data_IF_936309925399
#
_entry.id   IF_936309925399
#
_cell.length_a   1.000
_cell.length_b   1.000
_cell.length_c   1.000
_cell.angle_alpha   90.00
_cell.angle_beta   90.00
_cell.angle_gamma   90.00
#
_symmetry.space_group_name_H-M   'P 1'
#
loop_
_entity.id
_entity.type
_entity.pdbx_description
1 polymer ?
#
# COMPACT_ATOMS: atom_id res chain seq x y z
N UNK A 1 16.83 -36.20 11.03
CA UNK A 1 17.98 -35.51 11.32
C UNK A 1 17.16 -34.71 13.12
N UNK A 2 18.23 -34.18 13.44
CA UNK A 2 18.08 -33.14 14.71
C UNK A 2 18.46 -31.85 13.96
N UNK A 3 17.82 -30.83 14.94
CA UNK A 3 18.19 -28.93 14.50
C UNK A 3 19.97 -28.93 14.16
N UNK A 4 20.84 -29.40 14.93
CA UNK A 4 22.33 -29.20 14.19
C UNK A 4 22.93 -29.82 13.13
N UNK A 5 22.33 -31.18 13.04
CA UNK A 5 22.56 -32.04 12.21
C UNK A 5 22.15 -31.60 10.64
N UNK A 6 20.84 -30.84 10.56
CA UNK A 6 20.59 -29.71 9.78
C UNK A 6 20.94 -28.40 9.57
N UNK A 7 21.54 -27.52 10.35
CA UNK A 7 21.99 -26.72 10.00
C UNK A 7 23.69 -26.70 9.56
N UNK A 8 24.38 -28.16 9.97
CA UNK A 8 25.07 -28.73 8.75
C UNK A 8 25.57 -28.78 7.78
N UNK A 9 24.41 -29.45 7.55
CA UNK A 9 23.87 -29.72 6.24
C UNK A 9 23.97 -28.27 4.82
N UNK A 10 22.84 -27.26 5.87
CA UNK A 10 23.06 -26.20 5.50
C UNK A 10 23.97 -25.32 5.46
N UNK A 11 25.11 -25.49 6.16
CA UNK A 11 26.48 -24.92 6.01
C UNK A 11 26.75 -25.67 4.29
N UNK A 12 27.17 -26.68 4.81
CA UNK A 12 27.84 -27.44 3.75
C UNK A 12 27.11 -27.13 1.91
N UNK A 13 25.96 -27.30 2.08
CA UNK A 13 25.11 -26.28 0.87
C UNK A 13 25.90 -25.05 0.07
N UNK A 14 25.85 -24.30 1.27
CA UNK A 14 26.30 -22.68 1.19
C UNK A 14 27.76 -22.82 0.72
N UNK A 15 28.78 -23.78 1.43
CA UNK A 15 29.86 -24.21 1.18
C UNK A 15 30.52 -24.12 -0.16
N UNK A 16 29.84 -25.45 -0.77
CA UNK A 16 29.50 -26.10 -2.11
C UNK A 16 29.22 -25.09 -3.10
N UNK A 17 27.88 -24.87 -3.14
CA UNK A 17 26.71 -23.59 -3.87
C UNK A 17 27.78 -22.68 -4.47
N UNK A 18 28.85 -21.71 -2.92
CA UNK A 18 29.34 -20.44 -3.62
C UNK A 18 31.09 -20.93 -4.29
N UNK A 19 31.39 -22.08 -4.12
CA UNK A 19 32.61 -22.77 -4.44
C UNK A 19 33.75 -22.29 -3.24
N UNK A 20 33.67 -22.35 -1.97
CA UNK A 20 34.19 -21.22 -0.98
C UNK A 20 35.59 -22.36 -0.72
N UNK A 21 36.60 -21.95 -1.05
CA UNK A 21 37.80 -22.24 -0.07
C UNK A 21 38.17 -22.46 0.73
N UNK A 22 37.49 -23.28 1.29
CA UNK A 22 38.16 -23.16 3.22
C UNK A 22 38.32 -24.81 3.98
N UNK A 23 39.75 -24.38 3.50
CA UNK A 23 40.55 -25.84 4.25
C UNK A 23 39.60 -26.40 5.37
N UNK A 24 39.50 -28.03 5.04
CA UNK A 24 38.59 -29.07 5.77
C UNK A 24 37.42 -28.50 6.12
N UNK A 25 37.08 -28.32 6.01
CA UNK A 25 35.84 -27.26 6.00
C UNK A 25 35.13 -28.89 6.25
N UNK A 26 34.17 -29.77 5.68
CA UNK A 26 33.85 -31.00 5.14
C UNK A 26 33.89 -31.74 6.96
N UNK A 27 35.35 -31.86 6.49
CA UNK A 27 35.59 -32.73 8.21
C UNK A 27 35.56 -32.27 9.29
N UNK A 28 35.89 -30.89 9.13
CA UNK A 28 35.90 -30.11 10.85
C UNK A 28 34.44 -30.00 11.46
N UNK A 29 33.48 -29.55 10.09
CA UNK A 29 31.54 -29.88 10.20
C UNK A 29 31.13 -31.30 10.42
N UNK A 30 31.88 -32.42 9.91
CA UNK A 30 31.18 -33.63 10.41
C UNK A 30 31.51 -33.97 11.67
N UNK A 31 32.89 -33.72 12.23
CA UNK A 31 33.30 -34.01 13.22
C UNK A 31 33.47 -33.18 14.56
N UNK A 32 32.02 -32.56 14.42
CA UNK A 32 31.92 -31.55 15.43
C UNK A 32 33.42 -30.91 15.83
N UNK A 33 34.39 -30.59 15.39
CA UNK A 33 35.99 -30.06 15.52
C UNK A 33 35.30 -28.48 16.11
N UNK A 34 34.03 -28.00 15.35
CA UNK A 34 34.05 -26.33 15.81
C UNK A 34 32.17 -26.10 15.92
N UNK A 35 31.67 -25.32 16.90
CA UNK A 35 30.51 -25.28 16.84
C UNK A 35 29.49 -24.58 15.75
N UNK A 36 28.19 -24.37 16.05
CA UNK A 36 27.74 -23.44 14.84
C UNK A 36 28.24 -22.07 14.43
N UNK A 37 28.05 -21.35 15.69
CA UNK A 37 28.38 -20.34 15.28
C UNK A 37 29.94 -20.24 14.97
N UNK A 38 30.89 -21.28 15.59
CA UNK A 38 32.30 -20.12 14.88
C UNK A 38 32.04 -20.98 13.05
N UNK A 39 31.39 -21.97 13.00
CA UNK A 39 30.80 -22.07 11.30
C UNK A 39 30.44 -21.25 10.79
N UNK A 40 29.43 -20.05 11.03
CA UNK A 40 28.79 -19.15 10.88
C UNK A 40 30.10 -18.30 10.33
N UNK A 41 30.71 -18.07 11.55
CA UNK A 41 31.77 -16.99 11.67
C UNK A 41 33.00 -17.52 10.54
N UNK A 42 33.24 -18.54 10.36
CA UNK A 42 34.02 -18.79 9.09
C UNK A 42 33.71 -18.60 8.28
N UNK A 43 32.61 -19.30 7.49
CA UNK A 43 31.68 -18.63 6.47
C UNK A 43 31.77 -17.36 5.78
N UNK A 44 31.51 -16.43 7.01
CA UNK A 44 31.50 -15.39 6.89
C UNK A 44 32.98 -14.32 6.78
N UNK A 45 33.92 -15.04 6.89
CA UNK A 45 35.04 -14.65 6.72
C UNK A 45 35.24 -14.81 5.28
N UNK A 46 35.16 -15.62 4.60
CA UNK A 46 34.91 -15.88 3.38
C UNK A 46 34.44 -14.59 2.27
N UNK A 47 35.66 -14.30 1.44
CA UNK A 47 35.50 -13.08 0.57
C UNK A 47 33.85 -13.55 -0.18
N UNK A 48 34.22 -14.50 -1.07
CA UNK A 48 32.97 -14.67 -2.17
C UNK A 48 31.85 -14.54 -0.93
N UNK A 49 31.17 -15.18 0.49
CA UNK A 49 30.30 -14.95 1.40
C UNK A 49 30.15 -13.35 1.48
N UNK A 50 31.16 -12.48 1.79
CA UNK A 50 31.37 -11.26 1.88
C UNK A 50 30.72 -10.45 0.59
N UNK A 51 30.98 -10.71 -0.53
CA UNK A 51 30.34 -10.29 -1.85
C UNK A 51 28.77 -10.37 -2.02
N UNK A 52 28.26 -10.80 -1.17
CA UNK A 52 26.84 -11.69 -1.17
C UNK A 52 26.17 -11.08 -0.21
N UNK A 53 25.75 -9.82 0.14
CA UNK A 53 25.52 -9.21 1.86
C UNK A 53 24.10 -10.04 2.22
N UNK A 54 23.15 -10.73 1.43
CA UNK A 54 21.75 -11.36 1.85
C UNK A 54 22.34 -12.47 2.20
N UNK A 55 23.58 -13.25 2.06
CA UNK A 55 23.39 -14.19 2.37
C UNK A 55 24.21 -14.26 3.51
N UNK A 56 25.12 -13.35 3.75
CA UNK A 56 26.11 -12.88 4.98
C UNK A 56 25.12 -12.94 6.04
N UNK A 57 24.27 -11.83 5.89
CA UNK A 57 23.38 -11.30 6.70
C UNK A 57 22.13 -12.83 7.48
N UNK A 58 22.10 -13.36 6.04
CA UNK A 58 21.06 -14.70 6.69
C UNK A 58 21.62 -15.47 7.33
N UNK A 59 23.09 -15.85 7.22
CA UNK A 59 24.12 -16.99 8.47
C UNK A 59 23.60 -16.32 9.69
N UNK A 60 23.43 -14.88 10.31
CA UNK A 60 23.51 -14.76 11.66
C UNK A 60 22.19 -14.90 12.07
N UNK A 61 21.18 -14.92 11.11
CA UNK A 61 19.63 -15.45 11.44
C UNK A 61 19.92 -17.24 12.20
N UNK A 62 20.67 -17.71 11.83
CA UNK A 62 21.28 -19.20 12.71
C UNK A 62 21.60 -19.42 13.60
N UNK A 63 22.67 -18.36 14.11
CA UNK A 63 23.22 -18.44 15.46
C UNK A 63 22.14 -18.97 16.47
N UNK A 64 23.62 -19.89 17.25
CA UNK A 64 22.56 -20.76 18.41
C UNK A 64 21.56 -20.01 19.35
N UNK A 65 21.91 -18.70 19.41
CA UNK A 65 21.30 -18.02 20.23
C UNK A 65 19.87 -17.84 19.69
N UNK A 66 19.95 -17.64 18.54
CA UNK A 66 18.87 -17.28 17.88
C UNK A 66 17.47 -18.44 17.44
N UNK A 67 17.89 -19.37 17.44
CA UNK A 67 17.58 -20.56 16.85
C UNK A 67 16.81 -21.23 17.87
N UNK A 68 17.47 -21.26 18.79
CA UNK A 68 17.02 -21.98 20.62
C UNK A 68 17.28 -23.22 20.54
N UNK A 69 17.36 -24.20 21.67
CA UNK A 69 17.82 -25.00 22.24
C UNK A 69 16.84 -26.28 21.84
N UNK A 70 15.78 -25.77 21.82
CA UNK A 70 14.15 -26.78 21.04
C UNK A 70 14.43 -27.54 19.87
N UNK A 71 15.47 -26.21 19.13
CA UNK A 71 15.47 -26.58 17.49
C UNK A 71 16.65 -27.81 17.43
N UNK A 72 17.39 -27.24 18.42
CA UNK A 72 18.89 -27.58 17.79
C UNK A 72 18.74 -29.69 19.08
N UNK A 73 18.31 -29.26 19.12
CA UNK A 73 18.23 -30.72 20.35
C UNK A 73 17.55 -31.83 19.56
N UNK A 74 16.27 -31.33 19.43
CA UNK A 74 15.10 -32.09 19.36
C UNK A 74 14.84 -33.15 17.65
N UNK A 75 14.84 -34.20 17.58
CA UNK A 75 14.38 -34.40 16.47
C UNK A 75 13.36 -33.65 15.21
N UNK A 76 13.89 -33.23 14.11
CA UNK A 76 12.54 -32.16 13.53
C UNK A 76 12.33 -33.27 12.78
N UNK A 77 10.72 -33.01 13.12
CA UNK A 77 9.61 -33.55 12.11
C UNK A 77 9.29 -33.47 10.65
N UNK A 78 9.74 -34.07 9.62
CA UNK A 78 9.91 -33.43 8.00
C UNK A 78 7.99 -33.38 7.76
N UNK A 79 8.02 -31.80 6.90
CA UNK A 79 6.67 -31.85 7.18
C UNK A 79 6.36 -32.14 5.65
N UNK A 80 4.90 -31.99 5.30
CA UNK A 80 4.15 -32.39 3.98
C UNK A 80 4.79 -32.44 2.99
N UNK A 81 4.90 -31.21 2.93
CA UNK A 81 5.24 -30.58 1.52
C UNK A 81 5.92 -28.81 1.75
N UNK A 82 6.90 -28.70 0.76
CA UNK A 82 7.44 -27.12 0.70
C UNK A 82 7.29 -26.62 -0.88
N UNK A 83 7.29 -25.38 -0.98
CA UNK A 83 6.75 -25.28 -2.44
C UNK A 83 7.61 -23.53 -2.43
N UNK A 84 8.13 -22.90 -3.59
CA UNK A 84 8.31 -21.63 -3.97
C UNK A 84 7.52 -21.13 -4.71
N UNK A 85 5.97 -20.33 -4.33
CA UNK A 85 5.08 -19.77 -5.39
C UNK A 85 6.05 -18.69 -6.42
N UNK A 86 5.77 -18.77 -7.38
CA UNK A 86 5.95 -17.99 -8.61
C UNK A 86 5.08 -16.81 -9.12
N UNK A 87 4.83 -15.55 -8.40
CA UNK A 87 4.30 -14.67 -8.92
C UNK A 87 4.41 -14.21 -10.09
N UNK A 88 4.80 -14.47 -10.93
CA UNK A 88 4.90 -14.30 -12.44
C UNK A 88 3.83 -14.69 -13.37
N UNK A 89 3.94 -16.13 -12.46
CA UNK A 89 2.57 -17.13 -12.87
C UNK A 89 1.00 -16.78 -13.02
N UNK A 90 0.54 -16.71 -14.53
CA UNK A 90 -0.86 -15.99 -14.18
C UNK A 90 -1.82 -16.22 -13.18
N UNK A 91 -2.11 -17.31 -12.75
CA UNK A 91 -2.47 -17.67 -11.54
C UNK A 91 -2.03 -16.66 -10.18
N UNK A 92 -1.19 -16.00 -10.32
CA UNK A 92 -1.04 -15.52 -9.01
C UNK A 92 -0.62 -14.23 -9.45
N UNK A 93 -0.96 -13.66 -10.65
CA UNK A 93 -0.26 -11.85 -11.09
C UNK A 93 -1.33 -10.78 -10.38
N UNK A 94 -0.35 -10.23 -9.93
CA UNK A 94 -0.55 -8.86 -9.05
C UNK A 94 -1.75 -9.48 -7.98
N UNK A 95 -1.41 -10.80 -6.98
CA UNK A 95 -1.74 -11.12 -5.87
C UNK A 95 -0.54 -11.18 -5.23
N UNK A 96 0.68 -10.63 -5.46
CA UNK A 96 1.64 -10.71 -4.27
C UNK A 96 1.62 -9.48 -3.56
N UNK A 97 2.13 -10.05 -2.37
CA UNK A 97 1.38 -9.37 -0.78
C UNK A 97 2.20 -9.38 0.35
N UNK A 98 3.14 -8.45 0.63
CA UNK A 98 4.54 -8.61 1.52
C UNK A 98 3.94 -8.69 3.24
N UNK A 99 3.42 -10.05 2.92
CA UNK A 99 3.36 -10.83 4.51
C UNK A 99 3.61 -11.87 5.34
N UNK A 100 3.87 -12.74 6.17
CA UNK A 100 3.68 -13.99 6.52
C UNK A 100 3.03 -13.97 7.66
N UNK A 101 2.62 -15.26 7.73
CA UNK A 101 2.12 -15.98 8.43
C UNK A 101 2.20 -17.41 8.43
N UNK A 102 2.42 -18.17 9.72
CA UNK A 102 2.37 -19.38 10.19
C UNK A 102 1.53 -19.83 11.31
N UNK A 103 0.96 -20.92 11.23
CA UNK A 103 0.05 -21.70 12.14
C UNK A 103 0.63 -23.40 12.53
N UNK A 104 -0.30 -23.88 12.77
CA UNK A 104 -0.72 -25.68 12.93
C UNK A 104 -0.16 -26.43 11.35
N UNK A 105 -0.99 -25.91 10.63
CA UNK A 105 -1.07 -26.74 8.89
C UNK A 105 -0.50 -25.70 8.25
N UNK A 106 0.30 -24.59 8.44
CA UNK A 106 0.82 -24.08 7.27
C UNK A 106 1.54 -23.07 7.56
N UNK A 107 2.67 -22.59 6.61
CA UNK A 107 3.40 -21.52 7.01
C UNK A 107 3.39 -20.64 5.76
N UNK A 108 3.75 -19.34 5.76
CA UNK A 108 3.67 -19.08 4.05
C UNK A 108 5.00 -17.44 4.40
N UNK A 109 5.64 -17.29 3.72
CA UNK A 109 7.10 -16.03 4.08
C UNK A 109 6.48 -15.28 2.54
N UNK A 110 6.15 -14.10 2.07
CA UNK A 110 6.44 -13.69 0.81
C UNK A 110 8.10 -12.85 0.85
N UNK A 111 8.89 -13.33 0.08
CA UNK A 111 10.15 -13.13 -0.75
C UNK A 111 10.49 -11.16 -0.06
N UNK A 112 9.00 -10.77 -1.00
CA UNK A 112 8.99 -9.25 -1.20
C UNK A 112 9.16 -8.42 0.42
N UNK A 113 8.44 -9.42 1.56
CA UNK A 113 8.35 -8.96 3.15
C UNK A 113 9.94 -9.09 3.41
N UNK A 114 10.33 -10.35 3.10
CA UNK A 114 11.97 -10.53 3.31
C UNK A 114 13.02 -9.61 2.94
N UNK A 115 12.58 -8.95 1.66
CA UNK A 115 13.56 -8.00 1.61
C UNK A 115 13.72 -7.01 1.80
N UNK A 116 12.34 -6.24 2.34
CA UNK A 116 12.16 -5.56 3.36
C UNK A 116 12.91 -5.32 4.77
N UNK A 117 13.68 -6.43 4.80
CA UNK A 117 13.60 -6.71 6.17
C UNK A 117 15.21 -6.21 6.00
N UNK A 118 15.79 -5.18 7.09
CA UNK A 118 17.40 -4.47 6.50
C UNK A 118 18.20 -4.36 8.14
N UNK A 119 18.82 -5.08 8.78
CA UNK A 119 19.43 -6.23 8.19
C UNK A 119 18.54 -7.51 7.92
N UNK A 120 18.95 -8.39 7.00
CA UNK A 120 18.36 -9.78 6.95
C UNK A 120 18.08 -10.72 8.37
N UNK A 121 19.21 -10.30 8.92
CA UNK A 121 19.63 -10.93 10.66
C UNK A 121 18.89 -10.18 11.32
N UNK A 122 17.54 -9.61 11.22
CA UNK A 122 16.40 -9.49 12.12
C UNK A 122 15.34 -10.34 12.05
N UNK A 123 15.44 -11.04 11.15
CA UNK A 123 14.60 -12.20 10.45
C UNK A 123 13.57 -12.68 11.88
N UNK A 124 14.42 -13.08 12.81
CA UNK A 124 13.83 -13.73 14.10
C UNK A 124 12.89 -12.86 14.64
N UNK A 125 13.01 -11.26 14.76
CA UNK A 125 12.17 -11.01 15.45
C UNK A 125 10.72 -10.85 14.47
N UNK A 126 10.08 -11.17 13.85
CA UNK A 126 9.35 -11.92 13.25
C UNK A 126 8.81 -13.00 13.10
N UNK A 127 8.38 -13.92 13.76
CA UNK A 127 8.02 -15.50 14.56
C UNK A 127 7.86 -16.11 13.45
N UNK A 128 6.92 -15.57 12.55
CA UNK A 128 6.24 -16.36 11.79
C UNK A 128 6.89 -16.30 10.22
N UNK A 129 7.47 -15.41 9.98
CA UNK A 129 8.58 -14.97 8.77
C UNK A 129 9.81 -16.11 9.02
N UNK A 130 10.42 -16.38 10.54
CA UNK A 130 11.72 -16.81 10.70
C UNK A 130 11.07 -18.52 10.81
N UNK A 131 10.25 -18.60 11.39
CA UNK A 131 9.88 -20.61 11.33
C UNK A 131 9.71 -20.41 10.03
N UNK A 132 8.80 -19.93 9.01
CA UNK A 132 8.70 -20.95 7.94
C UNK A 132 9.44 -20.60 6.86
N UNK A 133 10.65 -19.72 7.62
CA UNK A 133 12.08 -19.70 6.85
C UNK A 133 12.80 -21.08 7.31
N UNK A 134 12.97 -21.41 8.72
CA UNK A 134 13.62 -22.39 9.22
C UNK A 134 12.92 -23.63 8.69
N UNK A 135 11.48 -23.84 8.07
CA UNK A 135 10.86 -24.58 8.36
C UNK A 135 10.89 -25.28 6.51
N UNK A 136 11.07 -24.55 6.00
CA UNK A 136 11.25 -24.56 4.86
C UNK A 136 12.62 -25.59 4.46
N UNK A 137 13.60 -24.73 5.13
CA UNK A 137 15.43 -25.48 5.00
C UNK A 137 15.42 -26.67 5.48
N UNK A 138 14.96 -26.41 6.80
CA UNK A 138 15.21 -27.90 7.52
C UNK A 138 14.13 -28.88 6.27
N UNK A 139 13.15 -28.83 6.07
CA UNK A 139 12.15 -29.58 5.14
C UNK A 139 12.67 -30.26 3.96
N UNK A 140 13.35 -28.80 3.39
CA UNK A 140 14.68 -29.43 2.14
C UNK A 140 15.41 -30.56 2.52
N UNK A 141 16.35 -29.92 3.29
CA UNK A 141 17.52 -30.38 3.93
C UNK A 141 17.42 -31.99 4.44
N UNK A 142 16.67 -32.51 4.91
CA UNK A 142 16.16 -33.55 5.82
C UNK A 142 15.52 -34.40 4.61
N UNK A 143 14.92 -34.01 3.53
CA UNK A 143 14.76 -34.91 2.51
C UNK A 143 15.52 -35.03 1.11
N UNK A 144 16.48 -34.45 1.63
CA UNK A 144 17.65 -34.09 0.82
C UNK A 144 17.47 -33.57 -0.69
N UNK A 145 16.26 -32.76 -0.37
CA UNK A 145 16.15 -31.72 -2.03
C UNK A 145 16.79 -30.33 -1.70
N UNK A 146 18.48 -30.75 -2.16
CA UNK A 146 19.49 -29.98 -2.12
C UNK A 146 19.08 -28.64 -3.36
N UNK A 147 18.51 -28.69 -4.57
CA UNK A 147 17.68 -28.27 -5.02
C UNK A 147 17.08 -27.26 -4.95
N UNK A 148 15.93 -27.04 -3.79
CA UNK A 148 15.07 -26.22 -3.42
C UNK A 148 15.68 -25.37 -2.45
N UNK A 149 16.62 -25.98 -1.69
CA UNK A 149 17.59 -25.67 -0.25
C UNK A 149 18.67 -24.27 -1.33
N UNK A 150 19.12 -24.25 -2.57
CA UNK A 150 19.74 -23.37 -3.33
C UNK A 150 18.56 -22.62 -3.65
N UNK A 151 17.60 -23.02 -4.77
CA UNK A 151 17.12 -22.14 -5.33
C UNK A 151 16.72 -21.12 -4.42
N UNK A 152 16.16 -21.70 -3.35
CA UNK A 152 15.90 -20.55 -2.25
C UNK A 152 17.12 -19.59 -2.04
N UNK A 153 18.00 -20.35 -1.65
CA UNK A 153 19.74 -19.05 -1.28
C UNK A 153 19.58 -17.94 -2.55
N UNK A 154 19.40 -18.65 -3.70
CA UNK A 154 19.62 -17.80 -5.07
C UNK A 154 18.36 -16.65 -4.89
N UNK A 155 17.25 -16.73 -4.60
CA UNK A 155 16.23 -16.13 -4.68
C UNK A 155 16.62 -14.90 -3.31
N UNK A 156 16.85 -15.34 -2.19
CA UNK A 156 17.53 -14.85 -1.34
C UNK A 156 18.40 -13.71 -1.51
N UNK A 157 19.95 -14.20 -2.20
CA UNK A 157 20.79 -14.03 -2.61
C UNK A 157 20.56 -12.52 -3.97
N UNK A 158 19.53 -12.47 -4.70
CA UNK A 158 18.92 -11.79 -5.57
C UNK A 158 18.10 -10.88 -5.15
N UNK A 159 17.44 -10.65 -3.65
CA UNK A 159 16.22 -9.76 -3.13
C UNK A 159 15.09 -10.11 -4.50
N UNK A 160 14.90 -11.37 -4.88
CA UNK A 160 14.05 -11.55 -5.18
C UNK A 160 13.11 -11.54 -4.56
N UNK A 161 11.57 -10.37 -4.93
CA UNK A 161 10.24 -9.67 -4.53
C UNK A 161 9.19 -10.74 -5.23
N UNK A 162 9.12 -11.59 -6.13
CA UNK A 162 8.40 -12.30 -7.20
C UNK A 162 8.00 -13.83 -6.45
N UNK A 163 8.69 -14.02 -5.82
CA UNK A 163 8.47 -15.19 -5.02
C UNK A 163 8.16 -15.60 -3.62
N UNK A 164 7.15 -16.59 -3.06
CA UNK A 164 7.28 -16.93 -1.67
C UNK A 164 7.54 -18.12 -1.44
N UNK A 165 7.75 -18.41 0.10
CA UNK A 165 7.82 -19.82 0.75
C UNK A 165 6.34 -19.95 0.80
N UNK A 166 5.83 -21.13 1.07
CA UNK A 166 4.47 -22.40 1.15
C UNK A 166 5.50 -23.07 1.77
N UNK A 167 4.68 -23.37 2.64
CA UNK A 167 5.10 -24.91 3.90
C UNK A 167 3.88 -25.16 4.03
N UNK A 168 3.62 -26.55 3.95
CA UNK A 168 2.52 -27.53 4.22
C UNK A 168 2.81 -28.49 5.54
N UNK A 169 2.33 -28.47 6.65
CA UNK A 169 2.33 -29.10 7.22
C UNK A 169 1.36 -29.89 7.75
N UNK A 170 0.23 -30.23 6.91
CA UNK A 170 -0.77 -31.41 7.12
C UNK A 170 -1.04 -31.38 4.98
N UNK A 171 -0.95 -32.79 5.21
CA UNK A 171 -1.95 -33.25 3.80
C UNK A 171 -3.38 -32.31 3.39
N UNK A 172 -3.14 -31.25 2.41
CA UNK A 172 -4.33 -30.56 1.53
C UNK A 172 -4.45 -30.33 0.38
N UNK A 173 -5.34 -31.22 -0.10
CA UNK A 173 -6.04 -31.36 -1.82
C UNK A 173 -5.97 -29.91 -2.48
N UNK A 174 -5.83 -28.53 -1.16
CA UNK A 174 -6.03 -27.29 -1.96
C UNK A 174 -4.83 -27.12 -2.70
N UNK A 175 -4.97 -26.41 -3.75
CA UNK A 175 -3.64 -25.23 -4.86
C UNK A 175 -3.30 -24.66 -3.93
N UNK A 176 -1.86 -24.20 -4.43
CA UNK A 176 -1.50 -23.67 -3.65
C UNK A 176 -2.11 -21.85 -3.65
N UNK A 177 -2.93 -21.70 -4.72
CA UNK A 177 -3.38 -20.22 -4.68
C UNK A 177 -4.42 -20.26 -3.86
N UNK A 178 -5.44 -21.53 -3.54
CA UNK A 178 -6.47 -21.36 -2.35
C UNK A 178 -5.93 -21.44 -1.04
N UNK A 179 -4.51 -21.54 -1.02
CA UNK A 179 -3.91 -22.09 0.44
C UNK A 179 -3.42 -20.71 0.67
N UNK A 180 -2.41 -19.88 -0.32
CA UNK A 180 -2.33 -18.10 -0.47
C UNK A 180 -3.27 -17.36 -0.06
N UNK A 181 -4.30 -17.51 -0.29
CA UNK A 181 -5.55 -16.54 -0.46
C UNK A 181 -5.89 -17.00 1.22
N UNK A 182 -5.81 -18.31 2.08
CA UNK A 182 -6.85 -18.77 2.79
C UNK A 182 -5.60 -18.04 4.16
N UNK A 183 -4.14 -18.34 3.87
CA UNK A 183 -3.26 -17.96 4.63
C UNK A 183 -3.41 -16.03 4.38
N UNK A 184 -3.34 -15.09 3.52
CA UNK A 184 -4.02 -13.64 3.28
C UNK A 184 -5.05 -13.41 4.19
N UNK A 185 -5.96 -13.94 4.35
CA UNK A 185 -7.11 -13.64 4.77
C UNK A 185 -6.72 -14.35 6.34
N UNK A 186 -6.29 -15.35 6.62
CA UNK A 186 -5.75 -15.28 8.32
C UNK A 186 -5.20 -14.23 8.89
N UNK A 187 -3.92 -13.65 8.05
CA UNK A 187 -2.67 -12.80 8.49
C UNK A 187 -3.85 -11.05 9.23
N UNK A 188 -5.63 -11.32 7.39
CA UNK A 188 -6.09 -10.08 8.07
C UNK A 188 -6.88 -9.82 9.27
N UNK A 189 -7.31 -11.52 9.46
CA UNK A 189 -8.27 -11.90 10.30
C UNK A 189 -7.71 -11.61 12.24
N UNK A 190 -6.30 -11.57 11.82
CA UNK A 190 -5.21 -10.98 13.49
C UNK A 190 -4.79 -9.65 13.17
N UNK A 191 -5.54 -8.74 12.47
CA UNK A 191 -5.38 -7.26 12.64
C UNK A 191 -3.55 -7.30 11.68
N UNK A 192 -3.24 -8.20 11.49
CA UNK A 192 -2.37 -7.79 10.45
C UNK A 192 -2.75 -7.02 8.85
N UNK A 193 -1.48 -6.01 8.46
CA UNK A 193 -1.63 -5.26 7.94
C UNK A 193 -0.13 -5.18 6.76
N UNK A 194 -0.77 -4.98 5.53
CA UNK A 194 0.22 -4.88 4.51
C UNK A 194 0.77 -3.61 4.77
N UNK A 195 2.34 -3.56 4.66
CA UNK A 195 2.54 -2.40 4.87
C UNK A 195 2.58 -1.21 3.78
N UNK A 196 2.51 0.04 4.00
CA UNK A 196 2.24 1.12 2.88
C UNK A 196 3.37 0.81 1.98
N UNK A 197 3.40 1.23 0.88
CA UNK A 197 4.67 1.11 0.38
C UNK A 197 4.87 2.90 0.00
N UNK A 198 6.52 2.99 0.24
CA UNK A 198 6.39 4.09 0.60
C UNK A 198 6.72 5.23 -0.22
N UNK A 199 6.13 5.54 -1.45
CA UNK A 199 5.72 6.21 -2.60
C UNK A 199 4.31 6.26 -2.20
N UNK A 200 3.23 5.80 -1.77
CA UNK A 200 2.13 6.59 -0.95
C UNK A 200 2.15 7.02 0.68
N UNK A 201 3.26 7.79 0.92
CA UNK A 201 3.66 8.12 2.32
C UNK A 201 3.28 9.56 2.09
N UNK A 202 2.13 10.30 2.49
CA UNK A 202 2.20 11.74 2.76
C UNK A 202 2.31 11.74 3.99
N UNK A 203 3.15 13.36 3.84
CA UNK A 203 3.55 13.94 5.14
C UNK A 203 3.25 15.43 4.97
N UNK A 204 3.30 16.10 3.59
CA UNK A 204 3.39 17.13 3.23
C UNK A 204 2.15 17.94 4.17
N UNK A 205 2.84 19.67 4.79
CA UNK A 205 1.54 20.42 4.87
C UNK A 205 0.67 20.79 4.13
N UNK A 206 -0.36 21.15 3.75
CA UNK A 206 -1.06 21.81 2.67
C UNK A 206 -0.71 23.67 2.43
N UNK A 207 0.46 23.70 3.24
CA UNK A 207 1.24 25.35 2.86
C UNK A 207 0.01 26.34 2.42
N UNK A 208 -1.88 26.12 2.90
CA UNK A 208 -1.90 27.65 3.07
C UNK A 208 -2.12 28.24 4.44
N UNK A 209 -1.91 29.38 4.47
CA UNK A 209 -1.55 30.30 5.62
C UNK A 209 -2.87 31.22 5.77
N UNK A 210 -3.84 31.02 6.32
CA UNK A 210 -4.65 31.65 7.04
C UNK A 210 -4.61 33.04 7.84
N UNK A 211 -4.95 34.22 7.79
CA UNK A 211 -4.94 35.07 8.74
C UNK A 211 -6.43 35.57 9.02
N UNK A 212 -6.49 36.13 10.21
CA UNK A 212 -8.23 36.20 10.67
C UNK A 212 -8.26 37.44 10.08
N UNK A 213 -9.28 36.89 9.62
CA UNK A 213 -10.62 38.19 8.91
C UNK A 213 -11.61 38.31 9.43
N UNK A 214 -11.72 39.31 9.72
CA UNK A 214 -12.50 40.11 11.16
C UNK A 214 -14.41 39.67 10.30
N UNK A 215 -14.12 40.02 9.31
CA UNK A 215 -15.73 39.50 8.23
C UNK A 215 -16.23 38.26 8.01
N UNK A 216 -15.22 37.33 8.06
CA UNK A 216 -15.31 35.95 7.71
C UNK A 216 -16.14 35.48 8.56
N UNK A 217 -17.87 35.04 8.34
CA UNK A 217 -18.10 33.79 9.49
C UNK A 217 -17.75 32.64 9.67
N UNK A 218 -15.93 32.31 10.01
CA UNK A 218 -16.11 30.90 9.97
C UNK A 218 -16.65 29.54 11.14
N UNK A 219 -17.85 29.88 11.65
CA UNK A 219 -18.76 29.27 12.57
C UNK A 219 -19.46 28.19 11.23
N UNK A 220 -19.64 28.96 9.97
CA UNK A 220 -20.11 28.58 9.05
C UNK A 220 -19.79 27.19 8.86
N UNK A 221 -18.22 26.87 8.72
CA UNK A 221 -17.63 26.07 8.07
C UNK A 221 -16.97 24.67 9.61
N UNK A 222 -17.60 24.55 10.48
CA UNK A 222 -17.23 23.64 11.68
C UNK A 222 -17.08 22.04 10.97
N UNK A 223 -17.87 21.75 10.50
CA UNK A 223 -18.34 20.66 9.99
C UNK A 223 -17.20 20.53 8.99
N UNK A 224 -16.36 21.36 8.06
CA UNK A 224 -15.27 21.23 7.53
C UNK A 224 -14.02 21.31 7.91
N UNK A 225 -13.97 22.02 9.44
CA UNK A 225 -13.03 21.94 10.17
C UNK A 225 -12.37 20.43 10.70
N UNK A 226 -13.61 19.84 10.83
CA UNK A 226 -13.35 18.63 11.53
C UNK A 226 -12.82 17.20 10.70
N UNK A 227 -13.25 17.68 9.44
CA UNK A 227 -13.04 16.53 7.95
C UNK A 227 -11.61 17.42 7.52
N UNK A 228 -10.89 18.76 7.83
CA UNK A 228 -9.31 19.05 7.73
C UNK A 228 -8.77 18.52 8.54
N UNK A 229 -9.28 18.28 9.88
CA UNK A 229 -8.87 17.63 10.95
C UNK A 229 -8.51 16.03 10.59
N UNK A 230 -9.26 15.31 10.25
CA UNK A 230 -9.04 14.19 9.30
C UNK A 230 -8.41 14.06 8.57
N UNK A 231 -8.19 15.05 7.21
CA UNK A 231 -6.97 15.30 6.11
C UNK A 231 -5.65 15.20 7.04
N UNK A 232 -5.88 15.73 8.00
CA UNK A 232 -4.24 16.21 8.81
C UNK A 232 -3.94 15.09 9.12
N UNK A 233 -5.07 13.90 9.85
CA UNK A 233 -4.38 13.08 10.26
C UNK A 233 -4.11 11.70 9.37
N UNK A 234 -4.65 11.76 7.80
CA UNK A 234 -4.34 11.01 7.00
C UNK A 234 -2.61 10.95 6.40
N UNK A 235 -1.99 9.46 6.44
CA UNK A 235 -0.29 9.62 6.46
C UNK A 235 -0.68 9.23 4.69
N UNK A 236 -1.14 8.91 3.86
CA UNK A 236 -1.12 8.14 2.83
C UNK A 236 -1.75 9.21 1.50
N UNK A 237 -1.36 9.00 0.28
CA UNK A 237 -1.91 9.77 -1.02
C UNK A 237 -3.36 9.61 -0.77
N UNK A 238 -3.94 7.73 -0.90
CA UNK A 238 -5.15 7.25 -0.76
C UNK A 238 -6.29 7.72 0.31
N UNK A 239 -6.20 7.89 1.23
CA UNK A 239 -6.83 8.17 2.29
C UNK A 239 -6.66 9.96 2.39
N UNK A 240 -5.91 10.61 1.70
CA UNK A 240 -5.55 12.14 1.97
C UNK A 240 -6.25 12.56 1.01
N UNK A 241 -6.26 12.01 -0.59
CA UNK A 241 -7.25 12.21 -1.31
C UNK A 241 -8.76 12.50 -1.35
N UNK A 242 -9.21 11.09 -0.31
CA UNK A 242 -10.77 10.79 -0.28
C UNK A 242 -11.17 11.76 0.63
N UNK A 243 -10.55 12.09 1.84
CA UNK A 243 -10.92 13.55 2.90
C UNK A 243 -11.07 14.50 1.90
N UNK A 244 -10.04 14.96 0.95
CA UNK A 244 -10.14 15.92 0.13
C UNK A 244 -11.27 16.21 -0.83
N UNK A 245 -11.91 15.12 -1.50
CA UNK A 245 -12.73 14.90 -1.89
C UNK A 245 -14.26 14.73 -0.98
N UNK A 246 -13.68 14.46 0.31
CA UNK A 246 -15.12 14.68 1.10
C UNK A 246 -15.48 16.35 1.17
N UNK A 247 -14.48 17.00 1.43
CA UNK A 247 -14.21 18.69 1.23
C UNK A 247 -15.27 19.26 0.13
N UNK A 248 -14.55 18.85 -1.06
CA UNK A 248 -14.93 19.10 -2.44
C UNK A 248 -16.87 18.87 -2.57
N UNK A 249 -17.00 17.59 -2.29
CA UNK A 249 -18.30 17.27 -1.87
C UNK A 249 -19.36 18.07 -1.37
N UNK A 250 -18.65 18.59 -0.38
CA UNK A 250 -19.58 19.41 0.75
C UNK A 250 -19.82 20.52 0.17
N UNK A 251 -18.65 21.56 -0.21
CA UNK A 251 -18.53 22.58 -1.29
C UNK A 251 -19.77 22.40 -2.30
N UNK A 252 -19.34 21.35 -3.22
CA UNK A 252 -20.37 21.61 -4.09
C UNK A 252 -22.02 21.32 -3.83
N UNK A 253 -22.42 20.64 -2.58
CA UNK A 253 -23.80 20.59 -2.09
C UNK A 253 -23.97 22.24 -1.40
N UNK A 254 -23.14 22.69 -0.81
CA UNK A 254 -23.27 23.84 0.12
C UNK A 254 -23.35 24.99 -1.11
N UNK A 255 -22.53 25.26 -2.16
CA UNK A 255 -23.45 25.75 -3.36
C UNK A 255 -24.70 26.48 -3.79
N UNK A 256 -25.59 24.49 -3.65
CA UNK A 256 -26.61 24.80 -4.24
C UNK A 256 -27.76 25.35 -2.89
N UNK A 257 -27.44 25.06 -2.00
CA UNK A 257 -27.84 25.66 -0.35
C UNK A 257 -27.61 27.06 -0.71
N UNK A 258 -26.13 27.51 -0.48
CA UNK A 258 -26.58 28.95 -0.59
C UNK A 258 -27.14 29.67 -2.07
N UNK A 259 -26.98 29.16 -3.72
CA UNK A 259 -28.29 29.61 -4.21
C UNK A 259 -29.67 29.48 -4.00
N UNK A 260 -29.69 28.57 -3.13
CA UNK A 260 -31.27 29.06 -2.63
C UNK A 260 -31.55 29.71 -1.54
N UNK A 261 -30.65 29.63 -0.76
CA UNK A 261 -30.85 30.89 0.18
C UNK A 261 -30.70 32.08 -0.51
N UNK A 262 -29.67 32.58 -1.51
CA UNK A 262 -30.24 33.77 -1.94
C UNK A 262 -31.42 33.88 -2.94
N UNK A 263 -32.10 32.86 -3.79
CA UNK A 263 -33.31 33.02 -4.48
C UNK A 263 -34.49 32.64 -2.87
N UNK A 264 -34.57 32.25 -1.98
CA UNK A 264 -35.22 32.46 -0.87
C UNK A 264 -35.40 33.93 -0.39
N UNK A 265 -34.17 34.68 0.03
CA UNK A 265 -33.94 35.58 0.52
C UNK A 265 -34.99 36.73 -0.15
N UNK A 266 -35.14 36.98 -1.58
CA UNK A 266 -35.54 37.65 -2.83
C UNK A 266 -36.96 37.18 -3.17
N UNK A 267 -37.37 35.86 -2.90
CA UNK A 267 -38.69 35.70 -3.64
C UNK A 267 -39.40 35.00 -3.15
N UNK A 268 -39.34 34.43 -2.06
CA UNK A 268 -40.37 33.65 -0.85
C UNK A 268 -40.51 32.28 -1.08
N UNK A 269 -40.00 31.62 -1.92
CA UNK A 269 -39.94 30.20 -2.75
C UNK A 269 -39.26 29.46 -1.81
N UNK A 270 -38.85 29.33 -1.03
CA UNK A 270 -37.71 27.91 -0.64
C UNK A 270 -38.48 26.78 -0.53
N UNK A 271 -39.98 26.88 -0.22
CA UNK A 271 -40.22 25.51 0.05
C UNK A 271 -40.33 24.50 -1.64
N UNK A 272 -41.01 25.68 -2.65
CA UNK A 272 -41.01 25.35 -3.85
C UNK A 272 -39.56 24.65 -4.32
N UNK A 273 -38.11 25.48 -4.07
CA UNK A 273 -37.31 25.26 -4.77
C UNK A 273 -36.31 23.47 -3.98
N UNK A 274 -36.84 23.80 -2.38
CA UNK A 274 -36.41 22.58 -1.91
C UNK A 274 -36.72 21.02 -2.19
N UNK A 275 -37.75 21.29 -2.85
CA UNK A 275 -38.69 20.18 -3.45
C UNK A 275 -37.86 20.06 -4.80
N UNK A 276 -37.62 20.74 -5.56
CA UNK A 276 -36.28 20.67 -7.06
C UNK A 276 -35.78 20.23 -6.82
N UNK A 277 -34.73 20.44 -5.47
CA UNK A 277 -33.50 20.24 -4.95
C UNK A 277 -33.56 18.24 -4.47
N UNK A 278 -34.41 17.92 -3.72
CA UNK A 278 -34.62 16.89 -3.45
C UNK A 278 -35.58 16.28 -4.31
N UNK A 279 -36.17 16.61 -5.10
CA UNK A 279 -37.51 14.96 -6.05
C UNK A 279 -36.31 14.52 -7.37
N UNK A 280 -35.30 14.52 -7.28
CA UNK A 280 -34.29 13.70 -8.78
C UNK A 280 -33.48 12.86 -8.36
N UNK A 281 -34.15 11.53 -7.32
CA UNK A 281 -32.98 10.43 -7.04
C UNK A 281 -32.22 9.81 -8.42
N UNK A 282 -30.94 9.20 -7.58
CA UNK A 282 -30.05 8.48 -8.32
C UNK A 282 -29.99 7.73 -9.87
N UNK A 283 -28.79 8.43 -10.16
CA UNK A 283 -28.02 8.16 -10.96
C UNK A 283 -26.75 9.00 -10.60
N UNK A 284 -25.52 7.70 -11.00
CA UNK A 284 -24.14 8.05 -10.93
C UNK A 284 -24.08 9.73 -11.56
N UNK A 285 -24.58 9.40 -13.05
CA UNK A 285 -23.94 10.74 -14.20
C UNK A 285 -24.44 12.03 -13.68
N UNK A 286 -25.90 11.91 -12.62
CA UNK A 286 -26.35 13.32 -11.79
C UNK A 286 -25.29 13.93 -10.84
N UNK A 287 -24.47 13.20 -9.83
CA UNK A 287 -23.16 13.26 -8.95
C UNK A 287 -22.05 14.19 -9.89
N UNK A 288 -21.62 13.55 -10.96
CA UNK A 288 -20.52 14.25 -12.22
C UNK A 288 -21.10 15.60 -11.98
N UNK A 289 -22.58 15.33 -12.78
CA UNK A 289 -22.50 16.49 -13.39
C UNK A 289 -22.68 17.83 -12.16
N UNK A 290 -23.52 17.53 -11.43
CA UNK A 290 -23.75 18.41 -10.27
C UNK A 290 -21.83 18.86 -9.17
N UNK A 291 -21.29 18.02 -9.68
CA UNK A 291 -19.56 18.16 -9.24
C UNK A 291 -19.39 19.17 -10.10
N UNK A 292 -19.38 19.09 -11.61
CA UNK A 292 -18.84 19.62 -12.93
C UNK A 292 -19.85 21.16 -12.47
N UNK A 293 -20.56 21.67 -12.36
CA UNK A 293 -21.40 22.45 -12.12
C UNK A 293 -20.99 23.55 -11.08
N UNK A 294 -20.83 22.96 -9.71
CA UNK A 294 -20.81 23.69 -8.86
C UNK A 294 -19.41 23.90 -8.63
N UNK A 295 -18.42 22.91 -9.17
CA UNK A 295 -16.75 23.09 -9.11
C UNK A 295 -16.64 24.74 -9.85
N UNK A 296 -16.88 24.48 -11.47
CA UNK A 296 -16.93 25.76 -12.01
C UNK A 296 -17.04 26.93 -11.38
N UNK A 297 -18.36 27.11 -10.56
CA UNK A 297 -19.26 28.08 -9.77
C UNK A 297 -18.25 28.55 -8.89
N UNK A 298 -17.62 27.78 -8.46
CA UNK A 298 -16.66 28.18 -6.91
C UNK A 298 -15.47 28.45 -7.78
N UNK A 299 -14.74 27.87 -8.44
CA UNK A 299 -13.44 27.95 -8.91
C UNK A 299 -12.95 28.61 -9.78
N UNK A 300 -14.42 28.81 -10.67
CA UNK A 300 -13.93 29.59 -12.58
C UNK A 300 -13.17 31.05 -12.23
N UNK A 301 -12.78 31.45 -11.10
CA UNK A 301 -11.79 32.83 -11.15
C UNK A 301 -9.99 32.15 -10.83
N UNK A 302 -9.98 31.17 -9.83
CA UNK A 302 -8.60 30.81 -9.45
C UNK A 302 -8.08 29.70 -10.63
N UNK A 303 -9.37 28.72 -11.49
CA UNK A 303 -9.08 28.01 -12.91
C UNK A 303 -8.38 29.01 -13.87
N UNK A 304 -9.23 30.50 -14.08
CA UNK A 304 -8.89 31.39 -15.37
C UNK A 304 -7.20 31.87 -14.83
N UNK A 305 -6.94 32.37 -13.25
CA UNK A 305 -5.65 32.69 -13.36
C UNK A 305 -4.41 31.59 -12.77
N UNK A 306 -4.86 30.71 -13.84
CA UNK A 306 -3.85 29.20 -13.87
C UNK A 306 -3.44 28.39 -12.03
N UNK A 307 -4.41 29.01 -11.55
CA UNK A 307 -3.80 28.48 -9.82
C UNK A 307 -4.24 26.69 -9.96
N UNK A 308 -5.24 26.30 -10.76
CA UNK A 308 -5.62 24.51 -11.07
C UNK A 308 -3.99 24.46 -12.28
N UNK A 309 -2.79 24.52 -12.32
CA UNK A 309 -2.01 24.21 -13.01
C UNK A 309 -1.25 23.14 -12.38
N UNK A 310 -2.20 21.86 -13.19
CA UNK A 310 -1.42 20.69 -13.10
C UNK A 310 -0.70 20.15 -14.25
N UNK A 311 -0.47 20.89 -15.20
CA UNK A 311 0.42 20.59 -16.64
C UNK A 311 1.90 21.17 -16.19
N UNK A 312 2.97 20.36 -16.64
CA UNK A 312 2.70 19.37 -18.02
C UNK A 312 2.45 18.17 -17.45
N UNK A 313 1.22 17.53 -17.85
CA UNK A 313 1.69 15.92 -17.83
C UNK A 313 2.79 15.42 -18.22
N UNK A 314 3.34 14.03 -17.81
CA UNK A 314 4.01 13.69 -18.71
C UNK A 314 2.95 12.66 -19.41
N UNK A 315 4.23 11.62 -20.75
CA UNK A 315 3.58 10.77 -21.24
C UNK A 315 3.02 9.72 -20.97
N UNK A 316 3.38 9.26 -19.93
CA UNK A 316 2.61 8.12 -19.03
C UNK A 316 1.66 8.40 -18.52
N UNK A 317 1.57 9.33 -17.40
CA UNK A 317 0.04 10.37 -17.19
C UNK A 317 -0.89 10.20 -18.13
N UNK A 318 -0.76 10.84 -18.97
CA UNK A 318 -1.94 10.99 -20.47
C UNK A 318 -1.69 10.04 -20.93
N UNK A 319 -0.96 8.61 -20.92
CA UNK A 319 -1.57 7.76 -21.21
C UNK A 319 -2.63 6.86 -20.31
N UNK A 320 -1.92 7.25 -19.16
CA UNK A 320 -2.60 6.41 -18.19
C UNK A 320 -4.71 6.90 -17.97
N UNK A 321 -4.51 8.26 -17.93
CA UNK A 321 -5.83 9.15 -18.07
C UNK A 321 -6.60 8.64 -19.04
N UNK A 322 -6.17 8.79 -20.18
CA UNK A 322 -6.76 8.10 -21.12
C UNK A 322 -7.50 6.75 -21.37
N UNK A 323 -6.37 5.32 -20.98
CA UNK A 323 -6.52 4.16 -21.07
C UNK A 323 -7.65 4.32 -20.15
N UNK A 324 -7.26 4.73 -18.50
CA UNK A 324 -8.13 4.07 -17.32
C UNK A 324 -9.17 5.19 -16.72
N UNK A 325 -9.21 6.84 -17.08
CA UNK A 325 -10.18 7.04 -17.19
C UNK A 325 -11.15 7.69 -18.61
N UNK A 326 -10.63 7.16 -19.47
CA UNK A 326 -11.11 7.69 -20.69
C UNK A 326 -11.27 9.22 -21.25
N UNK A 327 -10.31 9.70 -20.14
CA UNK A 327 -10.34 11.68 -20.71
C UNK A 327 -9.21 11.64 -21.76
N UNK A 328 -9.81 11.70 -23.26
CA UNK A 328 -8.52 12.41 -24.39
C UNK A 328 -8.87 14.00 -24.07
N UNK A 329 -7.17 14.44 -24.20
CA UNK A 329 -6.78 16.04 -24.15
C UNK A 329 -7.08 16.67 -22.95
N UNK A 330 -6.46 16.21 -21.33
CA UNK A 330 -6.45 17.21 -20.43
C UNK A 330 -6.12 18.13 -20.86
N UNK A 331 -7.28 19.32 -19.89
CA UNK A 331 -7.35 20.78 -20.32
C UNK A 331 -7.18 21.62 -19.05
N UNK A 332 -6.37 21.78 -18.17
CA UNK A 332 -6.50 22.25 -17.11
C UNK A 332 -6.99 24.03 -16.79
N UNK A 333 -7.29 24.34 -18.59
CA UNK A 333 -8.49 26.01 -18.24
C UNK A 333 -9.63 25.03 -18.12
N UNK A 334 -9.97 23.82 -18.22
CA UNK A 334 -11.29 23.61 -18.33
C UNK A 334 -11.98 23.35 -16.98
N UNK A 335 -12.66 23.69 -16.28
CA UNK A 335 -13.24 23.45 -14.69
C UNK A 335 -14.18 21.77 -14.91
N UNK A 336 -14.60 21.26 -16.23
CA UNK A 336 -15.24 20.35 -16.39
C UNK A 336 -14.57 19.16 -16.59
N UNK A 337 -13.15 19.54 -16.91
CA UNK A 337 -11.99 18.37 -16.93
C UNK A 337 -11.58 18.11 -15.71
N UNK A 338 -10.89 19.06 -14.92
CA UNK A 338 -10.81 19.31 -13.35
C UNK A 338 -11.24 18.64 -12.73
N UNK A 339 -12.78 18.79 -12.29
CA UNK A 339 -14.04 18.35 -11.69
C UNK A 339 -14.16 16.21 -12.09
N UNK A 340 -13.85 16.37 -13.46
CA UNK A 340 -14.10 14.77 -14.05
C UNK A 340 -13.32 13.93 -13.31
N UNK A 341 -11.40 14.87 -13.45
CA UNK A 341 -9.99 13.89 -13.42
C UNK A 341 -10.44 13.35 -11.47
N UNK A 342 -11.09 14.54 -10.61
CA UNK A 342 -11.13 14.61 -9.74
C UNK A 342 -12.35 13.31 -8.94
N UNK A 343 -13.30 13.15 -10.29
CA UNK A 343 -14.14 12.48 -9.91
C UNK A 343 -13.67 11.03 -9.59
N UNK A 344 -12.91 10.83 -11.16
CA UNK A 344 -12.19 9.30 -11.68
C UNK A 344 -11.55 8.74 -10.84
N UNK A 345 -10.78 9.93 -10.38
CA UNK A 345 -9.84 9.38 -9.17
C UNK A 345 -10.65 8.88 -8.01
N UNK A 346 -11.38 9.27 -7.36
CA UNK A 346 -11.84 9.40 -6.64
C UNK A 346 -12.87 7.65 -6.71
N UNK A 347 -13.28 7.83 -8.01
CA UNK A 347 -14.29 6.34 -8.37
C UNK A 347 -13.01 5.07 -8.14
N UNK A 348 -11.94 5.75 -9.04
CA UNK A 348 -10.97 4.61 -8.74
C UNK A 348 -10.78 3.97 -7.02
N UNK A 349 -10.91 4.87 -6.26
CA UNK A 349 -10.88 4.36 -4.89
C UNK A 349 -11.74 3.59 -4.26
N UNK A 350 -12.66 4.24 -4.37
CA UNK A 350 -13.73 3.78 -3.84
C UNK A 350 -14.65 2.54 -4.48
N UNK A 351 -15.04 2.82 -5.72
CA UNK A 351 -15.93 1.60 -6.73
C UNK A 351 -14.97 0.38 -6.69
N UNK A 352 -15.70 -0.85 -6.54
CA UNK A 352 -15.14 -2.01 -6.50
C UNK A 352 -16.20 -2.72 -7.51
N UNK A 353 -16.23 -2.79 -8.73
CA UNK A 353 -16.53 -3.50 -10.07
C UNK A 353 -15.42 -4.31 -10.42
N UNK A 354 -15.51 -5.61 -10.63
CA UNK A 354 -14.47 -6.22 -10.72
C UNK A 354 -14.09 -6.14 -11.84
N UNK A 355 -14.75 -5.88 -13.04
CA UNK A 355 -14.17 -5.30 -14.26
C UNK A 355 -13.36 -3.76 -14.40
N UNK A 356 -13.78 -2.60 -13.35
CA UNK A 356 -13.01 -1.70 -13.34
C UNK A 356 -11.72 -1.40 -12.77
N UNK A 357 -10.98 -0.43 -12.73
CA UNK A 357 -9.32 0.08 -12.57
C UNK A 357 -9.76 0.17 -11.12
N UNK A 358 -9.14 -0.34 -10.06
CA UNK A 358 -9.31 -0.06 -8.85
C UNK A 358 -7.72 0.51 -8.05
N UNK A 359 -7.98 0.99 -7.46
CA UNK A 359 -6.68 1.81 -6.85
C UNK A 359 -6.54 1.50 -5.32
N UNK A 360 -5.94 0.54 -4.54
CA UNK A 360 -5.73 0.37 -3.19
C UNK A 360 -4.00 0.60 -2.58
N UNK A 361 -4.06 0.77 -1.57
CA UNK A 361 -3.05 0.37 -0.55
C UNK A 361 -1.66 -0.99 -1.37
N UNK A 362 -2.28 -1.51 -1.98
CA UNK A 362 -2.04 -3.05 -1.90
C UNK A 362 -1.58 -3.43 -3.31
N UNK A 363 -2.14 -1.97 -3.93
CA UNK A 363 -1.26 -2.42 -5.86
C UNK A 363 -1.01 -1.15 -6.49
N UNK A 364 0.20 -0.37 -5.65
CA UNK A 364 0.85 0.92 -5.86
C UNK A 364 1.40 0.85 -7.39
N UNK A 365 1.68 -0.64 -7.70
CA UNK A 365 2.57 -0.72 -9.15
C UNK A 365 1.78 -0.46 -10.21
N UNK A 366 0.31 -1.01 -10.10
CA UNK A 366 -0.84 -0.68 -11.39
C UNK A 366 -0.87 0.49 -11.19
N UNK A 367 -1.04 1.75 -10.39
CA UNK A 367 -0.96 3.39 -10.77
C UNK A 367 0.33 4.35 -10.47
N UNK A 368 1.52 3.33 -10.62
CA UNK A 368 2.72 3.86 -10.46
C UNK A 368 2.53 5.73 -11.41
N UNK A 369 2.12 5.50 -12.66
CA UNK A 369 2.28 6.37 -13.64
C UNK A 369 1.59 7.84 -13.13
N UNK A 370 0.50 7.45 -12.38
CA UNK A 370 -0.03 8.74 -12.11
C UNK A 370 0.25 9.12 -10.00
N UNK A 371 0.77 8.51 -9.70
CA UNK A 371 0.92 8.58 -7.60
C UNK A 371 1.56 10.24 -7.87
N UNK A 372 2.65 10.46 -8.77
CA UNK A 372 2.66 11.86 -8.59
C UNK A 372 1.90 13.34 -9.11
N UNK A 373 1.06 12.40 -9.68
CA UNK A 373 0.10 13.66 -10.68
C UNK A 373 -1.02 13.70 -9.42
N UNK A 374 -1.43 12.48 -8.61
CA UNK A 374 -2.48 12.49 -7.72
C UNK A 374 -1.69 13.31 -6.47
N UNK A 375 -0.94 13.40 -5.97
CA UNK A 375 -0.06 13.97 -4.71
C UNK A 375 0.00 15.60 -5.43
N UNK A 376 0.49 15.97 -6.80
CA UNK A 376 0.09 17.35 -7.21
C UNK A 376 -0.86 17.83 -7.38
N UNK A 377 -2.03 16.93 -7.53
CA UNK A 377 -3.55 17.49 -7.47
C UNK A 377 -3.75 18.23 -6.17
N UNK A 378 -3.49 17.05 -4.81
CA UNK A 378 -3.78 17.32 -3.37
C UNK A 378 -3.34 18.35 -3.24
N UNK A 379 -2.24 18.50 -3.37
CA UNK A 379 -1.23 20.36 -2.97
C UNK A 379 -2.53 21.26 -3.69
N UNK A 380 -2.34 20.95 -4.73
CA UNK A 380 -2.94 22.64 -5.41
C UNK A 380 -4.53 22.68 -4.64
N UNK A 381 -5.36 21.17 -4.77
CA UNK A 381 -6.87 21.67 -4.07
C UNK A 381 -6.74 22.19 -2.77
N UNK A 382 -6.13 21.35 -1.86
CA UNK A 382 -6.04 21.99 -0.32
C UNK A 382 -5.71 23.54 -0.33
N UNK A 383 -4.70 24.34 -0.93
CA UNK A 383 -4.53 25.31 -1.40
C UNK A 383 -5.64 26.22 -1.68
N UNK A 384 -6.05 26.23 -2.83
CA UNK A 384 -7.21 26.39 -3.06
C UNK A 384 -8.61 26.30 -2.56
N UNK A 385 -8.70 25.43 -1.77
CA UNK A 385 -9.89 24.74 -1.37
C UNK A 385 -9.80 25.59 0.23
N UNK A 386 -8.72 25.77 0.93
CA UNK A 386 -8.81 26.58 2.22
C UNK A 386 -8.36 28.13 1.98
N UNK A 387 -7.89 28.80 0.97
CA UNK A 387 -8.11 29.93 0.50
C UNK A 387 -9.54 30.28 0.17
N UNK A 388 -10.49 29.64 -0.32
CA UNK A 388 -11.42 30.07 -0.61
C UNK A 388 -12.60 30.06 0.98
N UNK A 389 -12.00 28.97 1.36
CA UNK A 389 -12.52 29.15 2.89
C UNK A 389 -12.68 30.51 3.95
N UNK A 390 -11.30 30.94 3.65
CA UNK A 390 -10.58 31.97 4.38
C UNK A 390 -10.64 33.52 3.92
N UNK A 391 -12.14 33.66 3.11
CA UNK A 391 -12.27 34.86 2.40
C UNK A 391 -13.56 34.76 2.56
N UNK A 392 -14.75 34.38 3.32
CA UNK A 392 -15.89 34.31 2.94
C UNK A 392 -16.25 34.28 1.54
N UNK A 393 -15.85 33.43 0.49
CA UNK A 393 -16.29 33.91 -0.38
C UNK A 393 -18.18 33.56 -0.79
N UNK A 394 -18.59 34.42 -1.42
CA UNK A 394 -20.16 34.26 -1.66
C UNK A 394 -20.17 33.29 -2.58
N UNK A 395 -19.77 32.76 -3.03
CA UNK A 395 -20.05 31.23 -3.75
C UNK A 395 -20.24 29.92 -2.49
N UNK A 396 -19.50 29.96 -1.51
CA UNK A 396 -19.88 29.19 -0.65
C UNK A 396 -20.33 29.93 1.02
N UNK A 397 -20.58 30.99 1.50
CA UNK A 397 -20.96 31.05 2.10
C UNK A 397 -22.09 31.80 2.38
N UNK A 398 -22.99 31.51 3.07
CA UNK A 398 -24.45 32.13 3.49
C UNK A 398 -24.41 33.29 3.93
N UNK A 399 -25.04 34.13 3.33
CA UNK A 399 -25.29 35.59 3.51
C UNK A 399 -26.10 36.00 4.69
N UNK A 400 -27.30 35.08 5.34
CA UNK A 400 -28.07 35.42 6.65
C UNK A 400 -28.22 34.22 7.58
N UNK A 401 -28.14 34.74 8.50
CA UNK A 401 -28.01 33.58 10.05
C UNK A 401 -29.53 32.87 10.29
N UNK A 402 -31.07 33.46 8.87
CA UNK A 402 -31.90 32.76 9.12
C UNK A 402 -32.58 32.95 7.76
N UNK A 403 -33.45 31.93 6.79
CA UNK A 403 -34.62 32.21 6.01
C UNK A 403 -35.85 32.48 6.53
N UNK A 404 -36.27 33.53 6.03
CA UNK A 404 -37.39 33.55 6.45
C UNK A 404 -38.20 33.00 5.38
N UNK A 405 -38.98 31.74 6.04
CA UNK A 405 -40.01 31.58 5.20
C UNK A 405 -41.28 32.13 4.89
N UNK A 406 -41.40 32.98 5.61
CA UNK A 406 -43.18 33.55 5.59
C UNK A 406 -42.91 35.22 5.39
#
# INVERSE_FOLDING_TARGET
MNGREILKNLYKIIHSHYGLNIADFNPQVDNDLISNDQIIDTLKNDPLIIAVPRIYELLDSFKEAKIGSDYLDNQFISLTAIELINFAQPDFLKRNRAFSYADSEFGYLALKKLVEITPLSLIDNIPSAYRTLVDYLSTAINNTDTTKAIGLLILIENSDDLHGILVRKIAAPNSNLSIYGYLYYKELLQGGKIKLAPVLDYSLLHGANAALVHTTNYQQYFELFDIINELNHASDVITRFLKLYHIIEYLAYRRELVELEDKARNNRTFIREIHSLTGKGDSSNKELQLLKRNFEKIFSAEIASGNFNFAPLSATESTFIRKYWGMNGFNNNEPSHIATLIYRIRNSIVHNKESEFHITTSNPDEYSDVIHLIKRMIQILERQIFDKISVDAPEISYQSQYIELY
#
